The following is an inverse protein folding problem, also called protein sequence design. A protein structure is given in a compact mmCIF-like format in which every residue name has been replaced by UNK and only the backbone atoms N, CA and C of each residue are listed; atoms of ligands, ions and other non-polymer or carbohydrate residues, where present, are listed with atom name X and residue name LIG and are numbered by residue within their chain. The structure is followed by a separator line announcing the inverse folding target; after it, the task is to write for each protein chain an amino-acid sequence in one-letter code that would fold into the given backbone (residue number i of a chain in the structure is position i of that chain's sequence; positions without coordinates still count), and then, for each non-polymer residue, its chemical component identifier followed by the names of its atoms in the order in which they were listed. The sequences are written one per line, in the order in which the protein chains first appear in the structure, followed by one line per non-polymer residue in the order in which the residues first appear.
data_IF_694743709391
#
_entry.id   IF_694743709391
#
_cell.length_a   1.000
_cell.length_b   1.000
_cell.length_c   1.000
_cell.angle_alpha   90.00
_cell.angle_beta   90.00
_cell.angle_gamma   90.00
#
_symmetry.space_group_name_H-M   'P 1'
#
loop_
_entity.id
_entity.type
_entity.pdbx_description
1 polymer ?
#
# COMPACT_ATOMS: atom_id res chain seq x y z
N UNK A 1 5.76 17.44 2.31
CA UNK A 1 4.62 17.82 2.57
C UNK A 1 4.25 16.77 1.22
N UNK A 2 2.91 15.83 2.11
CA UNK A 2 2.04 14.84 1.81
C UNK A 2 2.10 13.64 2.33
N UNK A 3 1.10 12.69 2.66
CA UNK A 3 1.27 11.61 3.58
C UNK A 3 1.32 10.39 3.10
N UNK A 4 2.29 9.97 3.49
CA UNK A 4 2.60 8.22 3.31
C UNK A 4 2.34 7.97 1.95
N UNK A 5 1.38 8.13 1.17
CA UNK A 5 1.56 8.12 -0.30
C UNK A 5 2.14 8.93 -1.28
N UNK A 6 1.51 10.34 -0.42
CA UNK A 6 1.46 11.66 -2.01
C UNK A 6 2.65 11.95 -2.52
N UNK A 7 3.86 11.40 -2.25
CA UNK A 7 5.29 11.81 -2.19
C UNK A 7 6.08 10.86 -3.02
N UNK A 8 5.82 10.08 -3.86
CA UNK A 8 6.63 8.80 -4.89
C UNK A 8 6.48 9.05 -6.45
N UNK A 9 5.68 10.23 -6.84
CA UNK A 9 5.44 10.58 -8.51
C UNK A 9 4.92 11.39 -8.52
N UNK A 10 5.81 12.65 -8.80
CA UNK A 10 6.45 13.95 -9.45
C UNK A 10 7.70 14.33 -9.65
N UNK A 11 7.90 13.52 -10.91
CA UNK A 11 9.43 14.48 -11.64
C UNK A 11 9.45 13.11 -13.01
N UNK A 12 8.25 13.71 -13.82
CA UNK A 12 8.46 13.82 -15.35
C UNK A 12 7.38 13.75 -16.24
N UNK A 13 7.43 15.02 -16.67
CA UNK A 13 7.12 15.32 -17.99
C UNK A 13 5.52 15.44 -18.56
N UNK A 14 4.55 16.64 -18.79
CA UNK A 14 3.71 17.40 -19.77
C UNK A 14 2.61 16.40 -20.68
N UNK A 15 1.63 17.11 -21.03
CA UNK A 15 0.04 16.47 -21.63
C UNK A 15 0.13 16.46 -22.86
N UNK A 16 -0.83 16.17 -23.22
CA UNK A 16 -2.20 15.14 -23.65
C UNK A 16 -2.49 14.62 -25.09
N UNK A 17 -3.01 13.84 -25.47
CA UNK A 17 -4.78 13.81 -26.14
C UNK A 17 -5.16 12.56 -26.57
N UNK A 18 -6.37 12.21 -26.36
CA UNK A 18 -7.58 11.65 -27.43
C UNK A 18 -7.75 10.18 -27.02
N UNK A 19 -8.69 10.51 -26.37
CA UNK A 19 -10.13 9.80 -26.43
C UNK A 19 -10.10 8.52 -27.03
N UNK A 20 -9.87 7.08 -26.40
CA UNK A 20 -10.53 6.12 -27.37
C UNK A 20 -11.22 5.21 -26.45
N UNK A 21 -12.38 4.56 -26.29
CA UNK A 21 -12.75 3.33 -25.56
C UNK A 21 -12.75 2.47 -25.91
N UNK A 22 -12.08 1.44 -25.09
CA UNK A 22 -11.22 0.22 -25.53
C UNK A 22 -11.99 -0.98 -24.71
N UNK A 23 -12.44 -1.93 -25.25
CA UNK A 23 -13.32 -3.03 -24.20
C UNK A 23 -11.73 -4.15 -23.73
N UNK A 24 -12.23 -4.75 -22.84
CA UNK A 24 -11.56 -5.60 -21.95
C UNK A 24 -10.49 -6.43 -22.40
N UNK A 25 -11.14 -6.97 -23.86
CA UNK A 25 -10.62 -8.04 -24.66
C UNK A 25 -9.15 -7.98 -25.19
N UNK A 26 -8.15 -6.98 -25.18
CA UNK A 26 -6.79 -6.42 -25.80
C UNK A 26 -5.97 -6.93 -24.91
N UNK A 27 -5.96 -6.98 -23.34
CA UNK A 27 -5.27 -7.21 -22.51
C UNK A 27 -3.97 -8.71 -23.16
N UNK A 28 -4.32 -9.40 -23.52
CA UNK A 28 -3.92 -10.65 -24.29
C UNK A 28 -4.76 -10.77 -25.60
N UNK A 29 -4.46 -10.63 -27.00
CA UNK A 29 -4.96 -10.26 -28.06
C UNK A 29 -3.96 -10.67 -29.00
N UNK A 30 -3.42 -11.94 -29.57
CA UNK A 30 -2.44 -12.15 -30.61
C UNK A 30 -2.56 -11.21 -31.35
N UNK A 31 -1.27 -10.68 -31.76
CA UNK A 31 -0.92 -9.85 -32.83
C UNK A 31 0.59 -10.50 -33.07
N UNK A 32 0.59 -10.62 -34.53
CA UNK A 32 1.93 -11.20 -35.18
C UNK A 32 3.19 -10.19 -34.71
N UNK A 33 4.47 -10.90 -34.58
CA UNK A 33 5.82 -10.85 -35.00
C UNK A 33 6.66 -8.74 -34.92
N UNK A 34 6.81 -8.74 -33.38
CA UNK A 34 8.20 -8.63 -33.42
C UNK A 34 8.66 -8.67 -32.06
N UNK A 35 9.49 -9.81 -32.21
CA UNK A 35 10.54 -10.17 -30.86
C UNK A 35 11.14 -8.63 -30.49
N UNK A 36 10.83 -8.56 -28.58
CA UNK A 36 12.08 -7.85 -28.21
C UNK A 36 13.14 -8.30 -27.49
N UNK A 37 14.58 -8.48 -27.98
CA UNK A 37 15.61 -8.95 -28.30
C UNK A 37 15.60 -9.35 -26.04
N UNK A 38 15.81 -10.76 -25.91
CA UNK A 38 16.17 -11.22 -24.68
C UNK A 38 16.27 -11.24 -23.44
N UNK A 39 15.04 -10.65 -23.16
CA UNK A 39 14.24 -10.84 -21.30
C UNK A 39 13.56 -11.97 -21.34
N UNK A 40 14.62 -13.05 -20.69
CA UNK A 40 14.15 -14.05 -20.04
C UNK A 40 13.34 -14.45 -19.37
N UNK A 41 11.85 -14.52 -19.72
CA UNK A 41 10.73 -14.69 -18.83
C UNK A 41 10.81 -16.29 -18.00
N UNK A 42 11.61 -15.97 -16.54
CA UNK A 42 12.26 -17.17 -16.17
C UNK A 42 11.02 -18.18 -15.54
N UNK A 43 10.86 -19.52 -15.43
CA UNK A 43 10.42 -20.33 -15.47
C UNK A 43 9.16 -19.79 -14.13
N UNK A 44 7.85 -20.65 -14.54
CA UNK A 44 6.98 -20.70 -12.68
C UNK A 44 7.58 -21.09 -11.68
N UNK A 45 7.88 -19.70 -11.04
CA UNK A 45 8.45 -19.63 -9.16
C UNK A 45 7.28 -19.68 -8.59
N UNK A 46 7.60 -21.20 -8.43
CA UNK A 46 6.39 -21.75 -7.63
C UNK A 46 6.69 -21.34 -5.92
N UNK A 47 6.21 -20.29 -5.64
CA UNK A 47 6.18 -19.45 -4.58
C UNK A 47 5.62 -20.60 -3.28
N UNK A 48 6.11 -20.48 -2.51
CA UNK A 48 5.28 -21.29 -1.44
C UNK A 48 4.15 -20.92 -0.65
N UNK A 49 3.63 -22.53 -1.18
CA UNK A 49 2.18 -22.74 -0.82
C UNK A 49 1.79 -22.20 0.72
N UNK A 50 1.03 -21.47 0.66
CA UNK A 50 0.57 -20.36 2.51
C UNK A 50 -0.53 -22.09 2.48
N UNK A 51 0.03 -22.48 3.55
CA UNK A 51 -1.36 -23.32 4.40
C UNK A 51 -2.28 -23.00 5.22
N UNK A 52 -2.66 -21.36 4.99
CA UNK A 52 -3.84 -20.67 4.92
C UNK A 52 -4.97 -20.39 3.51
N UNK A 53 -5.73 -20.69 4.42
CA UNK A 53 -7.14 -20.07 3.48
C UNK A 53 -7.36 -18.73 3.35
N UNK A 54 -7.98 -18.64 2.26
CA UNK A 54 -8.13 -16.83 1.68
C UNK A 54 -8.92 -16.46 3.16
N UNK A 55 -9.64 -17.07 3.29
CA UNK A 55 -10.63 -16.36 4.56
C UNK A 55 -9.57 -15.77 5.88
N UNK A 56 -8.64 -16.93 6.28
CA UNK A 56 -7.87 -16.30 6.80
C UNK A 56 -6.71 -15.56 6.84
N UNK A 57 -6.56 -15.05 5.97
CA UNK A 57 -5.76 -13.80 4.97
C UNK A 57 -5.98 -12.67 5.04
N UNK A 58 -7.45 -13.10 4.63
CA UNK A 58 -8.47 -12.09 4.66
C UNK A 58 -8.44 -11.24 6.41
N UNK A 59 -8.77 -12.66 7.59
CA UNK A 59 -9.26 -11.88 8.23
C UNK A 59 -8.02 -11.62 9.17
N UNK A 60 -6.69 -12.02 8.94
CA UNK A 60 -5.34 -11.58 9.32
C UNK A 60 -4.91 -10.01 8.92
N UNK A 61 -5.44 -9.87 7.50
CA UNK A 61 -5.32 -8.13 7.00
C UNK A 61 -5.85 -7.40 7.92
N UNK A 62 -7.23 -8.04 7.80
CA UNK A 62 -8.26 -7.09 8.63
C UNK A 62 -7.57 -6.52 10.76
N UNK A 63 -7.31 -7.02 11.01
CA UNK A 63 -6.97 -7.61 11.93
C UNK A 63 -5.56 -6.64 12.39
N UNK A 64 -4.57 -6.82 11.49
CA UNK A 64 -3.88 -6.23 11.08
C UNK A 64 -4.04 -4.54 11.32
N UNK A 65 -4.70 -4.37 9.83
CA UNK A 65 -4.98 -2.94 9.79
C UNK A 65 -5.84 -2.58 10.83
N UNK A 66 -6.70 -3.31 11.89
CA UNK A 66 -7.65 -3.08 13.00
C UNK A 66 -5.84 -2.45 14.07
N UNK A 67 -5.58 -3.27 14.50
CA UNK A 67 -4.55 -3.24 15.62
C UNK A 67 -3.52 -2.23 15.13
N UNK A 68 -2.84 -2.17 14.07
CA UNK A 68 -1.83 -1.65 13.56
C UNK A 68 -1.95 -0.16 12.94
N UNK A 69 -2.79 -0.09 11.74
CA UNK A 69 -2.90 0.80 11.18
C UNK A 69 -3.60 1.96 11.79
N UNK A 70 -4.72 1.18 12.58
CA UNK A 70 -5.79 2.30 13.07
C UNK A 70 -5.21 2.23 14.59
N UNK A 71 -4.80 1.19 15.39
CA UNK A 71 -4.68 1.23 17.12
C UNK A 71 -3.47 2.33 16.96
N UNK A 72 -2.32 1.82 16.29
CA UNK A 72 -1.37 3.35 16.16
C UNK A 72 -1.50 4.90 15.70
N UNK A 73 -2.22 4.62 15.04
CA UNK A 73 -2.99 6.17 14.37
C UNK A 73 -2.52 6.24 12.99
N UNK A 74 -1.40 4.97 12.31
CA UNK A 74 -0.81 5.45 11.54
C UNK A 74 -1.40 6.01 10.10
N UNK A 75 -2.55 5.72 10.21
CA UNK A 75 -3.33 6.59 8.83
C UNK A 75 -4.47 6.69 9.25
N UNK A 76 -5.09 8.90 9.11
CA UNK A 76 -6.05 9.41 9.80
C UNK A 76 -7.61 8.66 9.33
N UNK A 77 -7.58 8.32 7.88
CA UNK A 77 -8.29 8.13 6.93
C UNK A 77 -9.14 6.73 7.55
N UNK A 78 -8.16 5.30 8.00
CA UNK A 78 -8.24 4.08 7.94
C UNK A 78 -9.75 3.62 8.18
N UNK A 79 -9.82 4.37 9.78
CA UNK A 79 -10.57 3.80 10.46
C UNK A 79 -12.35 4.47 9.93
N UNK A 80 -12.41 5.20 8.85
CA UNK A 80 -14.18 5.36 8.23
C UNK A 80 -14.01 4.97 7.53
N UNK A 81 -13.57 3.92 6.20
CA UNK A 81 -13.40 3.09 5.35
C UNK A 81 -14.24 1.91 5.61
N UNK A 82 -13.19 1.90 7.00
CA UNK A 82 -13.75 0.41 7.66
C UNK A 82 -14.83 0.01 8.48
N UNK A 83 -15.49 1.14 8.98
CA UNK A 83 -16.61 1.47 9.54
C UNK A 83 -17.62 1.12 8.89
N UNK A 84 -17.96 2.15 7.98
CA UNK A 84 -19.09 2.10 6.87
C UNK A 84 -18.73 0.76 5.74
N UNK A 85 -17.92 -0.32 5.63
CA UNK A 85 -18.24 -1.62 4.97
C UNK A 85 -17.69 -1.23 3.35
N UNK A 86 -16.64 0.23 3.56
CA UNK A 86 -16.24 0.45 2.37
C UNK A 86 -14.72 0.40 1.87
N UNK A 87 -14.11 -0.93 2.89
CA UNK A 87 -13.04 -1.55 2.28
C UNK A 87 -12.80 -3.16 2.47
N UNK A 88 -12.58 -3.11 1.02
CA UNK A 88 -12.44 -4.54 0.33
C UNK A 88 -11.27 -5.50 0.48
N UNK A 89 -10.99 -6.51 1.10
CA UNK A 89 -9.90 -7.27 0.52
C UNK A 89 -10.09 -8.55 -0.24
N UNK A 90 -9.09 -8.76 -1.12
CA UNK A 90 -9.40 -9.51 -1.94
C UNK A 90 -7.71 -10.11 -1.94
N UNK A 91 -8.10 -11.99 -1.79
CA UNK A 91 -6.43 -12.46 -1.71
C UNK A 91 -6.37 -13.38 -2.82
N UNK A 92 -5.59 -13.00 -3.99
CA UNK A 92 -5.35 -13.88 -5.12
C UNK A 92 -3.77 -13.38 -5.83
N UNK A 93 -3.72 -14.47 -6.28
CA UNK A 93 -2.06 -14.25 -7.12
C UNK A 93 -1.16 -14.89 -6.41
N UNK A 94 -0.40 -15.74 -7.89
CA UNK A 94 0.91 -16.50 -6.93
C UNK A 94 1.63 -15.94 -8.35
N UNK A 95 1.16 -15.62 -9.55
CA UNK A 95 2.22 -15.10 -10.55
C UNK A 95 2.24 -13.81 -10.78
N UNK A 96 3.01 -12.98 -11.63
CA UNK A 96 3.06 -11.69 -11.82
C UNK A 96 1.52 -11.44 -12.91
N UNK A 97 0.80 -12.34 -13.77
CA UNK A 97 -0.63 -12.20 -14.63
C UNK A 97 -1.71 -12.39 -13.43
N UNK A 98 -1.30 -12.96 -12.98
CA UNK A 98 -2.22 -13.50 -11.91
C UNK A 98 -2.78 -12.16 -10.96
N UNK A 99 -1.74 -11.79 -10.15
CA UNK A 99 -1.34 -10.67 -9.91
C UNK A 99 -1.84 -9.14 -10.06
N UNK A 100 -1.34 -8.64 -11.51
CA UNK A 100 -1.96 -7.65 -12.32
C UNK A 100 -2.94 -7.48 -13.14
N UNK A 101 -3.24 -8.91 -13.69
CA UNK A 101 -4.80 -8.97 -13.92
C UNK A 101 -5.81 -8.84 -12.67
N UNK A 102 -5.68 -9.37 -11.55
CA UNK A 102 -6.33 -8.99 -10.37
C UNK A 102 -6.12 -7.94 -9.92
N UNK A 103 -5.45 -6.95 -10.00
CA UNK A 103 -5.05 -5.37 -9.82
C UNK A 103 -5.56 -4.49 -10.89
N UNK A 104 -5.98 -5.10 -11.76
CA UNK A 104 -6.65 -4.31 -12.99
C UNK A 104 -8.04 -4.28 -12.79
N UNK A 105 -7.96 -5.59 -12.48
CA UNK A 105 -9.39 -5.50 -12.71
C UNK A 105 -10.43 -4.79 -11.74
N UNK A 106 -9.45 -4.92 -10.24
CA UNK A 106 -10.11 -4.04 -9.11
C UNK A 106 -9.76 -2.36 -9.33
N UNK A 107 -8.96 -2.41 -10.26
CA UNK A 107 -8.52 -0.72 -10.38
C UNK A 107 -9.78 -0.02 -11.24
N UNK A 108 -10.25 -1.19 -12.39
CA UNK A 108 -11.16 -0.19 -13.05
C UNK A 108 -12.74 -0.37 -12.23
N UNK A 109 -12.71 -1.55 -11.49
CA UNK A 109 -14.30 -1.59 -10.64
C UNK A 109 -14.22 -0.33 -9.61
N UNK A 110 -13.32 -0.31 -8.96
CA UNK A 110 -13.36 1.39 -7.55
C UNK A 110 -12.77 2.85 -8.64
N UNK A 111 -12.48 2.47 -9.93
CA UNK A 111 -12.42 4.09 -10.36
C UNK A 111 -13.06 4.45 -10.21
N UNK A 112 -14.42 4.09 -10.21
CA UNK A 112 -15.86 4.53 -10.05
C UNK A 112 -16.85 5.01 -8.94
N UNK A 113 -16.23 4.21 -7.26
CA UNK A 113 -16.99 3.83 -6.60
C UNK A 113 -16.27 4.43 -5.41
N UNK A 114 -16.79 4.52 -4.39
CA UNK A 114 -16.51 5.15 -3.25
C UNK A 114 -15.42 3.99 -2.72
N UNK A 115 -14.27 3.99 -1.34
CA UNK A 115 -14.12 3.21 -0.87
C UNK A 115 -12.97 2.96 -1.29
N UNK A 116 -12.05 1.77 -0.67
CA UNK A 116 -10.87 1.34 -1.03
C UNK A 116 -10.89 -0.51 -1.39
N UNK A 117 -9.57 -0.38 -1.74
CA UNK A 117 -9.42 -2.35 -2.08
C UNK A 117 -7.78 -2.39 -1.71
N UNK A 118 -7.47 -3.53 -0.84
CA UNK A 118 -6.32 -3.82 -0.69
C UNK A 118 -6.61 -5.40 -1.24
N UNK A 119 -5.41 -5.54 -2.31
CA UNK A 119 -5.06 -7.10 -3.14
C UNK A 119 -4.18 -7.35 -2.61
N UNK A 120 -4.23 -8.56 -1.91
CA UNK A 120 -3.41 -9.65 -1.08
C UNK A 120 -2.94 -10.61 -1.97
N UNK A 121 -1.61 -10.55 -2.00
CA UNK A 121 -0.92 -11.68 -2.81
C UNK A 121 0.22 -12.36 -1.84
N UNK A 122 -0.50 -13.03 -0.96
CA UNK A 122 0.38 -13.48 0.33
C UNK A 122 1.80 -14.76 -0.62
N UNK A 123 1.34 -15.23 -1.76
CA UNK A 123 2.38 -16.19 -2.15
C UNK A 123 3.41 -15.21 -2.91
N UNK A 124 2.91 -14.14 -3.46
CA UNK A 124 4.13 -13.25 -4.54
C UNK A 124 4.90 -12.65 -4.28
N UNK A 125 5.98 -13.33 -4.11
CA UNK A 125 7.05 -12.50 -3.90
C UNK A 125 7.26 -11.65 -2.26
N UNK A 126 6.91 -13.24 -1.25
CA UNK A 126 7.09 -12.37 0.21
C UNK A 126 8.18 -12.54 0.84
N UNK A 127 9.65 -13.13 -0.32
CA UNK A 127 10.84 -12.83 0.69
C UNK A 127 11.80 -11.77 -0.44
N UNK A 128 11.34 -11.24 -1.34
CA UNK A 128 11.58 -10.60 -2.51
C UNK A 128 11.00 -9.03 -3.19
N UNK A 129 11.55 -8.20 -2.09
CA UNK A 129 11.11 -7.12 -2.25
C UNK A 129 11.12 -6.16 -3.47
N UNK A 130 12.60 -6.63 -4.14
CA UNK A 130 12.46 -6.05 -5.66
C UNK A 130 11.50 -6.32 -6.57
N UNK A 131 11.66 -7.67 -6.71
CA UNK A 131 10.99 -8.81 -7.74
C UNK A 131 9.43 -7.95 -7.38
N UNK A 132 8.64 -7.67 -6.32
CA UNK A 132 7.49 -6.95 -6.10
C UNK A 132 7.01 -5.79 -6.40
N UNK A 133 8.98 -5.02 -6.58
CA UNK A 133 8.47 -3.52 -6.97
C UNK A 133 8.46 -3.17 -8.10
N UNK A 134 9.08 -4.15 -9.32
CA UNK A 134 9.39 -4.39 -10.27
C UNK A 134 7.67 -4.58 -10.90
N UNK A 135 6.96 -5.55 -10.56
CA UNK A 135 5.53 -5.63 -10.75
C UNK A 135 4.77 -4.18 -10.68
N UNK A 136 4.95 -3.87 -9.26
CA UNK A 136 4.25 -2.68 -9.28
C UNK A 136 4.71 -1.43 -10.28
N UNK A 137 6.02 -1.16 -10.39
CA UNK A 137 6.46 -0.16 -11.55
C UNK A 137 6.00 -0.45 -12.84
N UNK A 138 5.31 -2.13 -13.78
CA UNK A 138 4.56 -2.32 -14.37
C UNK A 138 3.06 -1.69 -14.18
N UNK A 139 2.67 -2.26 -13.20
CA UNK A 139 1.45 -2.05 -13.33
C UNK A 139 0.82 -0.25 -13.13
N UNK A 140 1.96 0.65 -12.67
CA UNK A 140 1.59 1.76 -12.78
C UNK A 140 2.62 2.81 -13.67
N UNK A 141 3.09 2.07 -14.55
CA UNK A 141 3.29 2.17 -15.99
C UNK A 141 2.88 2.29 -17.06
N UNK A 142 2.05 1.02 -17.03
CA UNK A 142 1.71 0.25 -18.00
C UNK A 142 0.57 -0.23 -18.32
N UNK A 143 -0.23 -0.71 -16.90
CA UNK A 143 -1.45 -0.98 -16.86
C UNK A 143 -2.90 0.36 -16.06
N UNK A 144 -2.10 0.73 -15.44
CA UNK A 144 -2.69 2.66 -15.21
C UNK A 144 -3.11 3.49 -16.25
N UNK A 145 -1.82 3.45 -16.94
CA UNK A 145 -1.72 4.37 -18.27
C UNK A 145 -2.58 4.00 -19.16
N UNK A 146 -2.37 2.69 -19.53
CA UNK A 146 -3.88 1.40 -20.97
C UNK A 146 -5.18 1.50 -20.35
N UNK A 147 -5.43 1.98 -18.91
CA UNK A 147 -6.85 2.10 -18.40
C UNK A 147 -7.26 3.43 -18.02
N UNK A 148 -6.93 4.20 -19.08
CA UNK A 148 -6.75 5.63 -18.54
C UNK A 148 -7.29 6.11 -17.35
N UNK A 149 -6.61 5.56 -16.01
CA UNK A 149 -6.94 5.84 -14.54
C UNK A 149 -5.38 6.44 -14.14
N UNK A 150 -4.59 7.03 -14.83
CA UNK A 150 -3.82 8.16 -14.54
C UNK A 150 -4.30 9.12 -13.98
N UNK A 151 -3.93 9.97 -12.69
CA UNK A 151 -4.79 10.80 -11.91
C UNK A 151 -5.91 10.97 -11.23
N UNK A 152 -6.83 9.55 -11.47
CA UNK A 152 -8.09 8.89 -10.74
C UNK A 152 -7.57 7.73 -10.04
N UNK A 153 -6.69 6.78 -10.11
CA UNK A 153 -6.53 5.64 -9.47
C UNK A 153 -4.85 5.64 -9.28
N UNK A 154 -4.52 5.47 -8.20
CA UNK A 154 -3.02 5.28 -7.06
C UNK A 154 -2.50 3.45 -6.76
N UNK A 155 -1.93 3.46 -6.81
CA UNK A 155 -1.41 1.87 -5.93
C UNK A 155 -0.40 2.12 -5.50
N UNK A 156 -1.04 2.02 -4.36
CA UNK A 156 0.36 2.21 -2.71
C UNK A 156 0.25 1.05 -2.68
N UNK A 157 2.07 0.96 -2.24
CA UNK A 157 2.68 -0.45 -1.44
C UNK A 157 2.94 -0.98 -0.57
N UNK A 158 2.30 -2.19 0.47
CA UNK A 158 2.97 -2.24 1.40
C UNK A 158 3.79 -3.89 0.98
N UNK A 159 4.57 -4.19 1.86
CA UNK A 159 5.04 -5.48 1.83
C UNK A 159 5.68 -5.97 2.72
N UNK A 160 6.38 -7.04 3.53
CA UNK A 160 6.69 -7.40 4.56
C UNK A 160 8.19 -7.22 4.62
N UNK A 161 8.73 -6.95 3.61
CA UNK A 161 10.58 -6.64 4.09
C UNK A 161 10.28 -5.13 2.78
N UNK A 162 9.14 -4.08 3.06
CA UNK A 162 9.05 -3.00 2.70
C UNK A 162 10.47 -2.37 3.22
N UNK A 163 11.35 -1.28 2.48
CA UNK A 163 12.23 -0.51 2.84
C UNK A 163 12.19 0.88 1.65
N UNK A 164 12.01 2.27 2.38
CA UNK A 164 12.00 3.51 1.61
C UNK A 164 13.91 3.51 1.17
N UNK A 165 13.59 4.16 0.02
CA UNK A 165 15.17 4.16 -0.40
C UNK A 165 16.06 5.10 0.28
N UNK A 166 17.34 4.56 0.50
CA UNK A 166 18.28 5.09 1.72
C UNK A 166 17.72 4.76 2.83
N UNK A 167 16.96 4.29 3.73
CA UNK A 167 16.65 4.66 4.86
C UNK A 167 17.08 3.08 5.78
N UNK A 168 17.37 2.26 5.05
CA UNK A 168 18.55 1.44 5.71
C UNK A 168 17.31 0.15 6.85
N UNK A 169 17.43 0.16 7.22
CA UNK A 169 16.57 -0.99 8.56
C UNK A 169 15.93 0.11 9.48
N UNK A 170 15.33 1.83 9.14
CA UNK A 170 15.38 1.99 10.21
C UNK A 170 13.69 2.00 10.26
N UNK A 171 12.92 2.54 11.65
CA UNK A 171 11.89 2.21 11.87
C UNK A 171 10.46 3.15 10.92
N UNK A 172 10.77 4.00 10.01
CA UNK A 172 9.97 4.57 8.92
C UNK A 172 9.53 3.21 8.08
N UNK A 173 10.57 2.57 7.74
CA UNK A 173 10.55 0.91 6.90
C UNK A 173 8.67 0.54 7.38
N UNK A 174 8.48 0.28 8.91
CA UNK A 174 7.01 0.30 9.25
C UNK A 174 5.98 0.39 8.98
N UNK A 175 5.63 1.85 8.75
CA UNK A 175 4.79 2.61 8.40
C UNK A 175 3.78 1.89 6.58
N UNK A 176 4.79 1.09 5.86
CA UNK A 176 4.84 0.71 4.83
C UNK A 176 5.45 -0.84 4.87
N UNK A 177 5.34 -1.08 5.85
CA UNK A 177 5.20 -3.07 6.14
C UNK A 177 4.19 -3.61 6.33
N UNK A 178 3.87 -4.72 5.82
CA UNK A 178 2.66 -5.25 6.13
C UNK A 178 2.67 -6.85 6.14
N UNK A 179 1.79 -7.77 7.19
CA UNK A 179 1.88 -9.00 6.93
C UNK A 179 2.30 -10.04 5.30
N UNK A 180 1.76 -10.00 4.48
CA UNK A 180 1.54 -10.14 2.96
C UNK A 180 2.05 -8.59 2.02
N UNK A 181 2.29 -8.85 1.01
CA UNK A 181 2.62 -8.37 0.21
C UNK A 181 1.40 -7.63 -0.70
N UNK A 182 0.64 -6.22 -0.50
CA UNK A 182 0.03 -5.43 -0.65
C UNK A 182 -0.17 -4.65 -1.69
N UNK A 183 -1.13 -4.80 -2.30
CA UNK A 183 -1.75 -3.57 -3.66
C UNK A 183 -3.00 -2.98 -2.98
N UNK A 184 -2.33 -1.43 -2.73
CA UNK A 184 -3.61 -0.94 -1.67
C UNK A 184 -3.83 0.61 -3.01
N UNK A 185 -5.17 -0.13 -3.44
CA UNK A 185 -5.81 0.74 -4.45
C UNK A 185 -6.56 1.63 -3.85
N UNK A 186 -6.30 3.36 -4.24
CA UNK A 186 -6.72 4.42 -3.80
C UNK A 186 -7.23 5.27 -4.92
N UNK A 187 -8.59 6.04 -4.88
CA UNK A 187 -8.37 7.14 -5.75
C UNK A 187 -7.73 8.48 -4.97
N UNK A 188 -7.20 9.16 -6.43
CA UNK A 188 -6.38 10.32 -6.11
C UNK A 188 -7.02 11.46 -5.54
N UNK A 189 -8.72 11.64 -6.22
CA UNK A 189 -9.54 12.67 -5.30
C UNK A 189 -10.08 12.77 -3.99
N UNK A 190 -10.20 10.96 -3.86
CA UNK A 190 -10.55 10.70 -2.14
C UNK A 190 -8.80 11.22 -1.36
N UNK A 191 -7.72 10.50 -1.62
CA UNK A 191 -6.43 10.75 -1.39
C UNK A 191 -5.98 12.48 -1.14
N UNK A 192 -6.70 12.80 -1.77
CA UNK A 192 -6.38 14.44 -1.88
C UNK A 192 -7.13 15.23 -1.02
N UNK A 193 -8.46 14.85 -1.18
CA UNK A 193 -9.50 15.11 -0.32
C UNK A 193 -9.48 15.17 1.32
N UNK A 194 -8.31 14.00 1.97
CA UNK A 194 -7.47 13.59 2.61
C UNK A 194 -6.76 15.03 3.52
N UNK A 195 -5.82 14.88 2.85
CA UNK A 195 -4.86 15.77 2.45
C UNK A 195 -5.21 17.02 3.47
N UNK A 196 -6.52 17.52 2.14
CA UNK A 196 -7.04 18.95 2.21
C UNK A 196 -7.42 19.22 3.77
N UNK A 197 -7.96 18.01 4.72
CA UNK A 197 -8.48 18.06 6.28
C UNK A 197 -7.46 18.18 6.72
N UNK A 198 -6.12 17.79 6.60
CA UNK A 198 -5.09 17.82 7.05
C UNK A 198 -4.44 19.29 6.92
N UNK A 199 -4.95 20.51 6.72
CA UNK A 199 -4.60 21.64 6.27
C UNK A 199 -3.72 21.82 4.78
N UNK A 200 -4.12 20.31 4.23
CA UNK A 200 -3.05 21.02 2.73
C UNK A 200 -1.15 20.60 3.48
N UNK A 201 -1.13 19.81 4.50
CA UNK A 201 0.27 19.19 4.60
C UNK A 201 0.42 17.98 5.41
N UNK A 202 0.24 17.21 4.56
CA UNK A 202 0.50 15.48 5.05
C UNK A 202 2.19 15.38 5.01
N UNK A 203 2.63 15.73 5.09
CA UNK A 203 3.72 15.70 5.72
C UNK A 203 4.16 15.27 7.46
N UNK A 204 3.04 16.13 8.11
CA UNK A 204 2.43 16.19 9.16
C UNK A 204 2.70 14.64 9.77
N UNK A 205 1.92 13.68 9.28
CA UNK A 205 1.40 12.55 9.41
C UNK A 205 2.51 11.96 9.16
N UNK A 206 3.53 11.70 8.29
CA UNK A 206 4.45 11.00 8.17
C UNK A 206 5.33 11.43 9.47
N UNK A 207 6.12 12.55 9.48
CA UNK A 207 6.87 12.91 10.84
C UNK A 207 6.82 12.67 12.19
N UNK A 208 4.77 12.27 11.93
CA UNK A 208 4.32 11.60 13.52
C UNK A 208 4.21 10.40 13.33
N UNK A 209 4.12 9.82 12.43
CA UNK A 209 4.37 8.26 12.44
C UNK A 209 5.70 7.99 12.57
N UNK A 210 6.62 8.51 12.03
CA UNK A 210 8.42 8.41 12.23
C UNK A 210 8.54 8.50 13.44
N UNK A 211 8.29 9.36 14.00
CA UNK A 211 8.13 9.80 15.41
C UNK A 211 7.97 8.89 16.14
N UNK A 212 6.71 8.34 16.34
CA UNK A 212 5.50 7.31 16.68
C UNK A 212 7.01 6.09 17.03
N UNK A 213 7.37 5.25 16.15
CA UNK A 213 8.28 4.64 15.46
C UNK A 213 9.20 4.22 16.48
N UNK A 214 10.13 5.68 15.93
CA UNK A 214 11.49 5.58 16.58
C UNK A 214 11.25 5.70 18.46
N UNK A 215 9.87 6.34 18.91
CA UNK A 215 9.39 6.32 20.19
C UNK A 215 9.29 4.95 20.91
N UNK A 216 8.51 4.08 19.75
CA UNK A 216 8.29 2.45 20.07
C UNK A 216 9.98 2.23 20.40
N UNK A 217 11.17 2.48 19.03
CA UNK A 217 11.57 1.61 19.61
C UNK A 217 12.78 2.09 20.53
N UNK A 218 12.55 2.96 21.31
CA UNK A 218 13.66 3.68 21.97
C UNK A 218 12.92 2.90 23.95
N UNK A 219 11.96 3.08 23.30
CA UNK A 219 11.16 2.24 24.85
C UNK A 219 11.20 0.54 24.76
N UNK A 220 11.07 0.53 23.69
CA UNK A 220 11.17 -1.09 23.57
C UNK A 220 11.72 -2.00 22.54
N UNK A 221 13.17 -1.53 22.64
CA UNK A 221 13.86 -1.81 21.65
C UNK A 221 12.98 -2.33 20.25
N UNK A 222 14.30 -2.82 19.01
CA UNK A 222 13.54 -3.11 17.73
C UNK A 222 12.43 -4.19 17.85
N UNK A 223 13.03 -5.01 19.24
CA UNK A 223 12.12 -6.39 18.92
C UNK A 223 10.45 -5.72 19.80
N UNK A 224 10.40 -4.65 20.32
CA UNK A 224 8.94 -3.96 20.59
C UNK A 224 8.27 -3.48 19.00
N UNK A 225 9.33 -2.82 18.08
CA UNK A 225 8.47 -2.36 16.93
C UNK A 225 8.11 -3.53 16.31
N UNK A 226 8.93 -4.85 16.33
CA UNK A 226 8.35 -5.81 15.10
C UNK A 226 6.94 -6.85 15.81
N UNK A 227 7.04 -6.28 17.61
CA UNK A 227 5.68 -7.07 18.05
C UNK A 227 4.67 -5.94 18.26
N UNK A 228 4.70 -4.89 17.75
CA UNK A 228 3.86 -4.11 17.85
C UNK A 228 3.12 -4.12 16.59
N UNK A 229 4.28 -3.92 15.76
CA UNK A 229 3.77 -4.34 14.05
C UNK A 229 3.09 -5.54 13.87
N UNK A 230 2.73 -6.96 14.48
CA UNK A 230 2.22 -7.77 14.40
C UNK A 230 1.39 -7.85 15.43
N UNK A 231 0.50 -6.56 15.68
CA UNK A 231 -0.62 -6.15 15.88
C UNK A 231 -0.48 -6.86 17.86
N UNK A 232 0.85 -7.73 18.35
CA UNK A 232 0.67 -7.96 19.77
C UNK A 232 0.90 -7.06 20.57
N UNK A 233 0.21 -7.14 21.71
CA UNK A 233 0.03 -6.44 23.14
C UNK A 233 1.49 -6.06 23.42
N UNK A 234 1.63 -4.60 23.92
CA UNK A 234 3.14 -4.35 24.26
C UNK A 234 2.40 -3.71 25.56
N UNK A 235 3.03 -3.81 26.80
CA UNK A 235 3.18 -3.28 28.19
C UNK A 235 3.47 -1.89 28.25
N UNK A 236 2.14 -0.90 28.53
CA UNK A 236 2.95 0.47 28.28
C UNK A 236 2.63 1.07 27.17
N UNK A 237 2.17 0.38 26.13
CA UNK A 237 2.15 1.30 24.92
C UNK A 237 0.89 2.50 24.94
N UNK A 238 -0.29 1.79 25.61
CA UNK A 238 -1.22 3.33 25.90
C UNK A 238 -0.83 3.85 26.47
N UNK A 239 0.08 4.19 27.44
CA UNK A 239 0.73 5.08 27.92
C UNK A 239 1.39 6.20 27.14
N UNK A 240 2.21 5.21 25.98
CA UNK A 240 3.26 5.99 25.15
C UNK A 240 2.26 6.66 24.37
N UNK A 241 1.31 5.87 23.58
CA UNK A 241 0.31 6.64 22.71
C UNK A 241 -0.75 7.83 23.12
N UNK A 242 -0.87 7.93 24.62
CA UNK A 242 -1.16 9.52 25.22
C UNK A 242 0.06 10.43 25.09
N UNK A 243 0.81 9.83 25.73
CA UNK A 243 2.49 10.60 25.84
C UNK A 243 2.51 11.59 24.36
N UNK A 244 2.35 10.49 23.21
CA UNK A 244 2.73 11.39 22.12
C UNK A 244 1.26 12.16 21.70
N UNK A 245 0.04 11.63 22.13
CA UNK A 245 -1.50 12.44 21.48
C UNK A 245 -0.92 13.48 22.66
N UNK A 246 -0.87 13.81 23.72
CA UNK A 246 -0.66 15.31 24.62
C UNK A 246 0.60 16.24 23.59
N UNK A 247 1.57 15.69 23.37
CA UNK A 247 2.76 16.26 22.80
C UNK A 247 2.65 16.78 21.36
N UNK A 248 1.05 16.66 20.78
CA UNK A 248 0.95 16.78 19.85
C UNK A 248 -0.36 17.85 20.12
N UNK A 249 -0.89 17.90 20.47
CA UNK A 249 -1.95 19.22 21.25
C UNK A 249 -1.86 20.58 21.66
N UNK A 250 -0.22 20.42 22.55
CA UNK A 250 0.41 21.07 23.06
C UNK A 250 1.24 22.20 22.26
N UNK A 251 1.50 21.82 21.00
CA UNK A 251 2.39 22.27 19.68
C UNK A 251 1.51 23.09 18.79
N UNK A 252 0.12 23.28 18.95
CA UNK A 252 -0.83 23.82 18.42
C UNK A 252 -1.52 24.90 19.13
N UNK A 253 -0.97 25.18 19.90
CA UNK A 253 -1.26 26.41 21.14
C UNK A 253 0.15 27.32 21.36
N UNK A 254 0.32 27.29 20.64
CA UNK A 254 1.79 27.68 20.38
C UNK A 254 2.72 28.86 19.35
#
# INVERSE_FOLDING_TARGET
MLSLLTCFYCAATRPPTSTTCITVSRVFGRGRNRAPASGRFTARRQYRLLSKTDQEIEDESLQWIKNVVIGYNLCPFAEKPRKEGNLSIVVRGDDDELVAGTVAYHLVGQSTRKGTTVVVAPEYCPDDFEEYLNLLRYMEDQVVDELDLRGIMQIAPFHPLFKFDGSGEGADNFTNRSPYPFFHLLREDEVSAAVEKLGNDSSKVWGRNIKLLETIEKRFGRDGIRRAWKGEPLEGISELLNEVKLSENNVSDG
#
